data_IF_204178919006
#
_entry.id   IF_204178919006
#
_cell.length_a   1.000
_cell.length_b   1.000
_cell.length_c   1.000
_cell.angle_alpha   90.00
_cell.angle_beta   90.00
_cell.angle_gamma   90.00
#
_symmetry.space_group_name_H-M   'P 1'
#
loop_
_entity.id
_entity.type
_entity.pdbx_description
1 polymer ?
#
# COMPACT_ATOMS: atom_id res chain seq x y z
N UNK A 1 23.72 -20.22 -35.64
CA UNK A 1 24.18 -20.27 -34.48
C UNK A 1 24.36 -18.89 -34.21
N UNK A 2 22.70 -18.45 -33.84
CA UNK A 2 23.16 -16.99 -32.70
C UNK A 2 21.78 -17.49 -32.07
N UNK A 3 21.82 -17.54 -30.54
CA UNK A 3 21.07 -17.16 -29.62
C UNK A 3 20.85 -16.28 -29.71
N UNK A 4 19.82 -15.39 -29.19
CA UNK A 4 19.34 -13.77 -28.65
C UNK A 4 18.17 -13.94 -27.85
N UNK A 5 18.52 -14.77 -26.26
CA UNK A 5 17.98 -14.21 -25.22
C UNK A 5 17.21 -13.31 -24.93
N UNK A 6 15.98 -12.67 -25.52
CA UNK A 6 15.60 -11.07 -24.88
C UNK A 6 14.62 -11.52 -23.67
N UNK A 7 15.13 -11.97 -22.74
CA UNK A 7 14.30 -11.79 -21.24
C UNK A 7 15.52 -11.36 -20.23
N UNK A 8 15.06 -10.05 -19.99
CA UNK A 8 15.44 -8.82 -19.29
C UNK A 8 15.00 -7.60 -19.05
N UNK A 9 13.84 -7.19 -19.95
CA UNK A 9 13.00 -6.24 -19.44
C UNK A 9 11.73 -5.68 -18.43
N UNK A 10 11.30 -7.26 -18.51
CA UNK A 10 10.02 -7.12 -17.50
C UNK A 10 10.21 -7.83 -15.96
N UNK A 11 11.56 -8.42 -15.63
CA UNK A 11 11.79 -8.62 -14.66
C UNK A 11 12.36 -7.65 -13.70
N UNK A 12 13.55 -6.77 -14.47
CA UNK A 12 13.62 -4.75 -14.08
C UNK A 12 12.66 -4.04 -13.49
N UNK A 13 12.00 -4.23 -14.62
CA UNK A 13 10.38 -3.28 -14.53
C UNK A 13 9.23 -4.13 -13.13
N UNK A 14 9.28 -5.09 -12.61
CA UNK A 14 8.80 -5.64 -11.45
C UNK A 14 9.01 -5.40 -10.40
N UNK A 15 10.53 -5.56 -10.02
CA UNK A 15 11.86 -5.36 -9.16
C UNK A 15 11.50 -3.74 -8.81
N UNK A 16 11.23 -2.92 -9.69
CA UNK A 16 11.57 -1.36 -9.75
C UNK A 16 9.61 -1.50 -9.04
N UNK A 17 8.89 -2.02 -9.66
CA UNK A 17 7.70 -1.86 -9.12
C UNK A 17 7.18 -2.47 -7.42
N UNK A 18 8.08 -3.67 -7.27
CA UNK A 18 8.07 -3.85 -5.94
C UNK A 18 8.42 -3.15 -4.67
N UNK A 19 9.77 -2.50 -5.42
CA UNK A 19 10.63 -1.15 -4.79
C UNK A 19 9.87 -0.47 -4.04
N UNK A 20 8.87 -0.12 -5.47
CA UNK A 20 8.20 1.56 -4.82
C UNK A 20 7.29 0.56 -3.96
N UNK A 21 6.51 -0.42 -4.04
CA UNK A 21 5.11 -0.60 -3.07
C UNK A 21 5.60 -1.01 -1.89
N UNK A 22 6.68 -1.11 -1.44
CA UNK A 22 7.61 -1.39 -0.05
C UNK A 22 7.39 0.03 0.34
N UNK A 23 7.99 0.84 -0.17
CA UNK A 23 8.19 2.27 0.07
C UNK A 23 7.17 2.62 1.12
N UNK A 24 5.89 2.35 -0.34
CA UNK A 24 4.77 3.28 -0.35
C UNK A 24 4.36 2.27 1.13
N UNK A 25 4.29 1.12 1.33
CA UNK A 25 3.68 0.74 2.49
C UNK A 25 4.70 0.94 3.96
N UNK A 26 5.93 1.00 4.09
CA UNK A 26 6.49 2.02 4.73
C UNK A 26 5.67 3.25 5.28
N UNK A 27 6.00 3.90 4.23
CA UNK A 27 4.93 5.74 4.40
C UNK A 27 3.57 5.29 4.98
N UNK A 28 2.55 4.41 4.23
CA UNK A 28 1.35 4.56 4.75
C UNK A 28 1.51 3.82 6.10
N UNK A 29 2.32 3.10 6.65
CA UNK A 29 2.06 2.55 7.67
C UNK A 29 2.74 3.54 8.92
N UNK A 30 3.31 4.30 8.61
CA UNK A 30 3.89 5.54 9.15
C UNK A 30 2.82 6.63 9.52
N UNK A 31 2.45 7.13 8.72
CA UNK A 31 0.70 7.43 8.64
C UNK A 31 -0.32 7.21 9.44
N UNK A 32 -0.93 5.89 9.08
CA UNK A 32 -1.24 5.05 9.88
C UNK A 32 -1.20 5.24 11.28
N UNK A 33 0.02 4.72 11.85
CA UNK A 33 0.38 5.03 13.51
C UNK A 33 0.10 6.45 13.74
N UNK A 34 1.17 7.75 12.64
CA UNK A 34 0.07 8.83 13.46
C UNK A 34 -0.84 9.25 13.85
N UNK A 35 -1.74 8.97 12.98
CA UNK A 35 -3.21 8.75 12.54
C UNK A 35 -3.74 8.34 13.77
N UNK A 36 -3.72 7.02 14.21
CA UNK A 36 -4.01 6.30 15.18
C UNK A 36 -3.84 6.27 16.46
N UNK A 37 -2.32 6.77 17.09
CA UNK A 37 -1.82 7.82 18.30
C UNK A 37 -2.80 9.23 18.07
N UNK A 38 -2.67 9.78 17.56
CA UNK A 38 -3.35 11.33 17.77
C UNK A 38 -4.81 10.96 18.21
N UNK A 39 -5.22 9.83 17.84
CA UNK A 39 -7.07 9.34 17.67
C UNK A 39 -7.17 8.75 19.30
N UNK A 40 -6.02 7.85 19.58
CA UNK A 40 -5.63 7.33 20.81
C UNK A 40 -5.49 8.18 21.93
N UNK A 41 -4.46 9.51 21.85
CA UNK A 41 -4.60 10.50 22.89
C UNK A 41 -5.61 10.83 22.96
N UNK A 42 -6.62 12.38 21.89
CA UNK A 42 -7.72 12.21 21.81
C UNK A 42 -8.83 11.91 23.03
N UNK A 43 -8.59 10.25 22.96
CA UNK A 43 -9.47 9.67 23.59
C UNK A 43 -9.04 9.01 25.43
N UNK A 44 -8.30 9.66 25.43
CA UNK A 44 -6.90 9.04 26.71
C UNK A 44 -6.54 7.60 26.56
N UNK A 45 -6.46 7.62 25.49
CA UNK A 45 -6.32 5.28 25.32
C UNK A 45 -5.15 5.26 24.71
N UNK A 46 -4.32 4.02 24.98
CA UNK A 46 -3.53 3.53 24.22
C UNK A 46 -3.63 2.69 23.66
N UNK A 47 -2.62 2.10 22.29
CA UNK A 47 -3.05 1.13 21.21
C UNK A 47 -1.99 0.37 21.21
N UNK A 48 -1.86 -1.06 21.59
CA UNK A 48 -1.15 -2.00 21.69
C UNK A 48 -0.48 -2.12 20.02
N UNK A 49 1.20 -2.16 20.59
CA UNK A 49 1.61 -2.44 18.91
C UNK A 49 0.95 -3.76 17.97
N UNK A 50 0.76 -5.12 18.58
CA UNK A 50 -0.24 -5.85 17.57
C UNK A 50 -1.11 -5.38 16.88
N UNK A 51 -2.45 -4.42 17.84
CA UNK A 51 -3.38 -3.79 17.50
C UNK A 51 -2.88 -3.01 16.29
N UNK A 52 -2.06 -1.87 16.55
CA UNK A 52 -1.39 -0.57 15.32
C UNK A 52 -0.89 -1.39 14.04
N UNK A 53 -0.35 -2.56 14.27
CA UNK A 53 0.18 -3.34 13.00
C UNK A 53 -0.68 -3.68 12.27
N UNK A 54 -1.80 -4.09 12.48
CA UNK A 54 -3.17 -4.78 12.60
C UNK A 54 -4.23 -3.80 12.04
N UNK A 55 -4.04 -2.92 12.46
CA UNK A 55 -4.72 -1.20 11.84
C UNK A 55 -4.05 -1.08 10.24
N UNK A 56 -2.44 -0.80 10.24
CA UNK A 56 -1.64 -0.17 9.14
C UNK A 56 -1.75 -1.37 8.33
N UNK A 57 -1.92 -3.21 8.43
CA UNK A 57 -2.05 -3.96 7.00
C UNK A 57 -3.79 -3.38 6.57
N UNK A 58 -4.36 -3.35 7.39
CA UNK A 58 -6.01 -3.45 7.26
C UNK A 58 -6.20 -2.44 6.34
N UNK A 59 -5.57 -1.05 6.51
CA UNK A 59 -5.75 0.48 5.69
C UNK A 59 -4.75 0.06 4.56
N UNK A 60 -3.82 -0.28 4.63
CA UNK A 60 -3.47 -0.49 3.10
C UNK A 60 -3.78 -1.59 2.50
N UNK A 61 -4.36 -2.75 2.58
CA UNK A 61 -5.22 -3.15 2.20
C UNK A 61 -6.85 -2.86 1.26
N UNK A 62 -6.95 -2.00 2.14
CA UNK A 62 -8.73 -1.19 2.00
C UNK A 62 -7.81 -0.06 1.46
N UNK A 63 -6.82 0.35 1.12
CA UNK A 63 -6.58 1.47 0.10
C UNK A 63 -6.49 1.01 -1.35
N UNK A 64 -5.48 -0.42 -1.80
CA UNK A 64 -5.62 -0.74 -3.04
C UNK A 64 -7.15 -1.09 -2.93
N UNK A 65 -7.81 -1.80 -2.73
CA UNK A 65 -9.35 -1.70 -2.86
C UNK A 65 -10.14 -0.79 -3.04
N UNK A 66 -9.50 0.50 -2.96
CA UNK A 66 -10.20 1.47 -2.83
C UNK A 66 -10.07 2.21 -4.91
N UNK A 67 -9.28 1.79 -5.04
CA UNK A 67 -8.49 2.14 -6.25
C UNK A 67 -9.28 0.84 -7.76
N UNK A 68 -9.84 0.47 -7.14
CA UNK A 68 -10.53 -0.91 -7.67
C UNK A 68 -11.90 -0.31 -8.00
N UNK A 69 -12.65 0.72 -7.38
CA UNK A 69 -13.73 1.19 -6.86
C UNK A 69 -13.69 2.93 -7.92
N UNK A 70 -12.88 3.42 -7.87
CA UNK A 70 -12.44 4.83 -8.63
C UNK A 70 -12.35 4.28 -10.53
N UNK A 71 -12.34 2.76 -10.36
CA UNK A 71 -12.14 2.77 -12.22
C UNK A 71 -13.37 2.31 -12.42
N UNK A 72 -14.09 1.79 -11.37
CA UNK A 72 -15.55 1.34 -11.88
C UNK A 72 -16.48 3.09 -11.86
N UNK A 73 -15.95 4.09 -11.27
CA UNK A 73 -17.28 5.31 -11.68
C UNK A 73 -16.39 6.18 -12.88
N UNK A 74 -15.09 5.66 -13.52
CA UNK A 74 -14.67 6.15 -14.73
C UNK A 74 -15.07 5.56 -15.85
N UNK A 75 -15.59 4.04 -15.77
CA UNK A 75 -16.59 3.20 -17.23
C UNK A 75 -17.78 3.96 -16.83
N UNK A 76 -18.50 4.16 -16.28
CA UNK A 76 -20.29 4.71 -16.04
C UNK A 76 -20.63 6.42 -16.35
N UNK A 77 -19.66 7.03 -16.34
CA UNK A 77 -19.46 8.38 -16.59
C UNK A 77 -19.09 9.39 -18.49
N UNK A 78 -19.43 8.23 -18.70
CA UNK A 78 -19.50 8.37 -20.80
C UNK A 78 -20.73 7.86 -21.42
#
# INVERSE_FOLDING_TARGET
MEGGGGIGSSDVEREDEDAATDILRDRFRLCTISIAEAEAKQNNMEISQPIMTCIADLAFKYAGQSSSLSSLHATIGD
#
